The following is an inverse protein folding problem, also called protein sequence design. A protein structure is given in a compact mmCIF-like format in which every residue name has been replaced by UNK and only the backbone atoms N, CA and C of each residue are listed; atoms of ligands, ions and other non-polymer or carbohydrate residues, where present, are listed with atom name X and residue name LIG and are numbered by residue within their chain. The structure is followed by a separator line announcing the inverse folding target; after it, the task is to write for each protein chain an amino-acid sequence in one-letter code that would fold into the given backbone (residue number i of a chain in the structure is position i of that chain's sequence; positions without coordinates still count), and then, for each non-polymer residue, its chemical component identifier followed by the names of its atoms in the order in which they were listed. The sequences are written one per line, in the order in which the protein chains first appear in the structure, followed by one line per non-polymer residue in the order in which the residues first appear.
data_IF_264598798373
#
_entry.id   IF_264598798373
#
_cell.length_a   1.000
_cell.length_b   1.000
_cell.length_c   1.000
_cell.angle_alpha   90.00
_cell.angle_beta   90.00
_cell.angle_gamma   90.00
#
_symmetry.space_group_name_H-M   'P 1'
#
loop_
_entity.id
_entity.type
_entity.pdbx_description
1 polymer ?
#
# COMPACT_ATOMS: atom_id res chain seq x y z
N UNK A 1 -3.51 7.79 8.94
CA UNK A 1 -4.57 8.65 9.25
C UNK A 1 -4.30 9.49 8.32
N UNK A 2 -5.23 10.17 7.24
CA UNK A 2 -4.53 11.19 6.30
C UNK A 2 -5.09 12.84 7.46
N UNK A 3 -4.22 13.01 8.54
CA UNK A 3 -4.56 14.37 8.63
C UNK A 3 -3.62 15.16 8.01
N UNK A 4 -4.58 16.69 7.58
CA UNK A 4 -3.97 17.73 6.91
C UNK A 4 -2.34 18.00 7.05
N UNK A 5 -1.77 17.73 5.62
CA UNK A 5 0.28 18.02 5.91
C UNK A 5 0.26 19.75 6.61
N UNK A 6 1.15 19.50 7.59
CA UNK A 6 1.38 20.75 8.20
C UNK A 6 2.86 20.09 7.80
N UNK A 7 4.04 21.36 7.00
CA UNK A 7 4.72 21.40 6.74
C UNK A 7 6.11 20.30 8.02
N UNK A 8 5.72 20.90 9.73
CA UNK A 8 6.21 20.41 10.72
C UNK A 8 6.10 19.45 10.98
N UNK A 9 4.88 18.54 10.78
CA UNK A 9 4.04 17.25 10.98
C UNK A 9 4.26 15.99 9.92
N UNK A 10 4.71 16.78 8.73
CA UNK A 10 5.35 15.75 7.92
C UNK A 10 6.15 15.07 8.02
N UNK A 11 6.97 14.20 7.05
CA UNK A 11 8.04 12.81 7.18
C UNK A 11 9.11 13.55 7.60
N UNK A 12 9.73 14.74 6.83
CA UNK A 12 10.62 15.94 6.78
C UNK A 12 10.82 16.61 8.70
N UNK A 13 9.25 16.33 9.48
CA UNK A 13 9.24 17.28 10.26
C UNK A 13 9.82 16.65 11.84
N UNK A 14 10.82 17.13 12.59
CA UNK A 14 11.31 16.86 13.87
C UNK A 14 9.80 15.78 15.27
N UNK A 15 8.77 16.49 14.66
CA UNK A 15 7.82 15.19 14.85
C UNK A 15 7.15 13.96 14.89
N UNK A 16 8.03 13.88 13.54
CA UNK A 16 7.73 12.47 12.96
C UNK A 16 8.96 11.81 13.45
N UNK A 17 10.38 12.41 13.34
CA UNK A 17 11.38 12.07 13.98
C UNK A 17 11.37 11.38 15.91
N UNK A 18 10.60 11.94 16.28
CA UNK A 18 10.50 11.57 17.80
C UNK A 18 9.22 10.90 17.71
N UNK A 19 8.01 10.75 16.96
CA UNK A 19 7.28 9.33 16.91
C UNK A 19 7.88 7.87 16.33
N UNK A 20 9.02 8.40 15.52
CA UNK A 20 9.68 7.07 15.30
C UNK A 20 10.53 6.57 16.46
N UNK A 21 11.35 7.23 17.14
CA UNK A 21 12.23 7.03 18.71
C UNK A 21 11.11 6.57 19.01
N UNK A 22 9.97 7.09 19.92
CA UNK A 22 8.43 6.34 20.39
C UNK A 22 8.15 5.14 20.27
N UNK A 23 8.49 4.81 19.03
CA UNK A 23 7.94 3.20 18.91
C UNK A 23 9.05 2.49 18.77
N UNK A 24 10.26 3.00 18.61
CA UNK A 24 10.89 2.33 18.91
C UNK A 24 11.57 1.49 20.07
N UNK A 25 11.00 2.75 21.33
CA UNK A 25 10.79 2.24 22.86
C UNK A 25 9.26 1.28 23.17
N UNK A 26 8.55 1.43 22.65
CA UNK A 26 7.11 0.39 22.20
C UNK A 26 7.51 -0.72 21.35
N UNK A 27 8.68 -1.28 21.41
CA UNK A 27 9.41 -2.00 20.79
C UNK A 27 8.92 -2.63 19.27
N UNK A 28 8.55 -1.49 18.57
CA UNK A 28 7.96 -1.92 17.01
C UNK A 28 9.82 -2.12 16.44
N UNK A 29 9.51 -2.71 15.46
CA UNK A 29 10.59 -3.02 14.75
C UNK A 29 10.46 -3.38 13.31
N UNK A 30 9.38 -2.74 12.77
CA UNK A 30 9.25 -2.63 11.26
C UNK A 30 8.47 -1.27 11.07
N UNK A 31 8.34 -0.36 10.20
CA UNK A 31 8.18 0.50 9.85
C UNK A 31 7.34 0.91 8.42
N UNK A 32 6.05 1.25 8.06
CA UNK A 32 5.50 1.32 6.45
C UNK A 32 5.38 2.59 6.29
N UNK A 33 6.23 3.01 5.25
CA UNK A 33 5.79 4.44 4.73
C UNK A 33 4.99 4.35 3.13
N UNK A 34 4.13 5.33 3.39
CA UNK A 34 3.05 5.62 2.86
C UNK A 34 2.85 6.58 1.30
N UNK A 35 3.77 6.88 0.33
CA UNK A 35 3.73 7.96 -0.35
C UNK A 35 2.19 7.84 -0.51
N UNK A 36 1.20 8.94 -0.79
CA UNK A 36 0.23 8.78 -1.30
C UNK A 36 0.23 9.97 -2.99
N UNK A 37 -1.14 9.29 -3.81
CA UNK A 37 -1.11 9.91 -4.85
C UNK A 37 -2.67 10.04 -5.12
N UNK A 38 -2.82 10.91 -5.63
CA UNK A 38 -4.54 11.30 -6.17
C UNK A 38 -4.94 10.59 -7.76
N UNK A 39 -6.17 10.22 -7.48
CA UNK A 39 -6.66 8.94 -8.98
C UNK A 39 -7.74 10.36 -9.21
N UNK A 40 -7.84 10.65 -10.90
CA UNK A 40 -9.14 11.99 -11.41
C UNK A 40 -10.17 11.23 -11.88
N UNK A 41 -10.18 9.52 -11.86
CA UNK A 41 -11.28 9.08 -12.71
C UNK A 41 -11.34 7.81 -12.26
N UNK A 42 -12.94 7.24 -12.07
CA UNK A 42 -12.71 5.94 -11.62
C UNK A 42 -12.42 4.66 -12.71
N UNK A 43 -12.94 5.31 -14.75
CA UNK A 43 -13.17 4.56 -15.36
C UNK A 43 -12.60 5.70 -16.48
N UNK A 44 -11.35 6.13 -16.54
CA UNK A 44 -10.38 6.49 -17.47
C UNK A 44 -9.17 6.33 -17.18
N UNK A 45 -8.43 6.05 -17.67
CA UNK A 45 -6.86 6.73 -17.49
C UNK A 45 -5.77 8.10 -17.12
N UNK A 46 -5.77 8.33 -16.39
CA UNK A 46 -4.96 9.46 -16.09
C UNK A 46 -3.38 9.27 -15.93
N UNK A 47 -2.38 10.20 -15.92
CA UNK A 47 -1.01 10.06 -15.72
C UNK A 47 -0.93 10.21 -14.10
N UNK A 48 -0.12 9.46 -13.08
CA UNK A 48 -0.28 9.39 -12.22
C UNK A 48 0.79 10.65 -11.51
N UNK A 49 0.01 11.38 -10.76
CA UNK A 49 0.93 12.43 -10.16
C UNK A 49 2.36 12.09 -8.81
N UNK A 50 3.20 12.64 -8.24
CA UNK A 50 3.83 12.38 -7.50
C UNK A 50 3.56 13.46 -6.63
N UNK A 51 3.80 13.70 -5.25
CA UNK A 51 3.61 14.78 -4.45
C UNK A 51 4.93 15.19 -4.44
N UNK A 52 5.46 16.54 -3.98
CA UNK A 52 6.30 17.59 -4.76
C UNK A 52 6.03 18.57 -3.39
N UNK A 53 5.35 18.55 -2.66
CA UNK A 53 4.91 20.00 -1.59
C UNK A 53 5.96 19.46 -0.19
N UNK A 54 6.66 20.53 0.33
CA UNK A 54 7.45 20.20 1.30
C UNK A 54 6.89 19.87 2.43
N UNK A 55 5.36 19.38 3.00
CA UNK A 55 4.54 19.07 3.89
C UNK A 55 4.45 17.56 3.37
N UNK A 56 4.70 17.37 2.09
CA UNK A 56 4.17 15.93 1.85
C UNK A 56 4.77 14.68 1.77
N UNK A 57 4.71 13.22 0.88
CA UNK A 57 4.99 12.54 0.83
C UNK A 57 6.22 12.65 -0.20
N UNK A 58 7.17 13.52 -0.21
CA UNK A 58 7.66 13.04 -1.65
C UNK A 58 9.30 12.63 -1.19
N UNK A 59 9.87 12.25 -2.57
CA UNK A 59 10.61 11.31 -2.39
C UNK A 59 12.07 11.88 -1.33
N UNK A 60 11.93 12.96 -1.17
CA UNK A 60 13.29 13.15 0.09
C UNK A 60 12.02 12.85 1.64
N UNK A 61 11.46 13.22 1.37
CA UNK A 61 10.87 12.79 3.23
C UNK A 61 10.24 11.31 3.21
N UNK A 62 10.04 10.70 2.05
CA UNK A 62 10.44 9.10 2.49
C UNK A 62 11.48 8.65 2.32
N UNK A 63 12.65 9.28 2.46
CA UNK A 63 14.09 9.13 2.38
C UNK A 63 14.40 9.54 3.94
N UNK A 64 14.45 10.55 4.71
CA UNK A 64 14.08 11.19 5.77
C UNK A 64 13.52 10.08 6.48
N UNK A 65 12.67 9.56 6.39
CA UNK A 65 11.53 8.53 7.33
C UNK A 65 12.22 7.43 7.25
N UNK A 66 12.63 6.58 6.06
CA UNK A 66 13.23 5.39 5.76
C UNK A 66 14.57 5.83 6.75
N UNK A 67 15.41 6.64 6.34
CA UNK A 67 16.74 6.88 7.35
C UNK A 67 16.46 6.84 9.25
N UNK A 68 15.69 7.60 9.39
CA UNK A 68 15.36 7.40 10.90
C UNK A 68 14.67 6.28 11.42
N UNK A 69 13.98 5.49 10.89
CA UNK A 69 13.64 4.24 11.03
C UNK A 69 15.21 3.39 10.89
N UNK A 70 16.01 3.12 10.13
CA UNK A 70 17.21 2.12 9.95
C UNK A 70 18.01 2.80 11.36
N UNK A 71 18.03 4.05 11.56
CA UNK A 71 18.67 4.92 12.67
C UNK A 71 18.19 4.02 13.94
N UNK A 72 16.93 4.10 14.04
CA UNK A 72 16.08 3.45 15.14
C UNK A 72 15.82 1.43 15.30
N UNK A 73 17.15 0.99 13.74
CA UNK A 73 17.26 -0.55 13.84
C UNK A 73 15.69 -0.82 13.53
N UNK A 74 14.75 0.03 12.65
CA UNK A 74 13.52 -0.78 11.87
C UNK A 74 13.97 -1.31 10.50
N UNK A 75 13.14 -2.33 10.28
CA UNK A 75 12.96 -2.52 8.99
C UNK A 75 12.02 -1.81 8.44
N UNK A 76 11.92 -1.29 7.03
CA UNK A 76 11.17 -0.52 6.48
C UNK A 76 10.35 -1.42 5.05
N UNK A 77 8.93 -1.04 5.02
CA UNK A 77 8.20 -1.29 4.08
C UNK A 77 8.16 0.41 2.95
N UNK A 78 8.29 0.26 1.84
CA UNK A 78 7.49 1.51 1.14
C UNK A 78 6.20 1.00 0.37
N UNK A 79 5.35 1.45 0.46
CA UNK A 79 3.82 0.93 0.30
C UNK A 79 3.07 2.57 -0.60
N UNK A 80 3.35 2.40 -1.94
CA UNK A 80 2.71 3.63 -2.76
C UNK A 80 1.31 3.20 -3.10
N UNK A 81 0.10 4.22 -2.54
CA UNK A 81 -1.26 4.14 -2.45
C UNK A 81 -1.38 4.98 -3.32
N UNK A 82 -2.93 4.76 -3.94
CA UNK A 82 -3.66 5.92 -4.97
C UNK A 82 -5.11 6.05 -3.38
N UNK A 83 -5.52 7.65 -3.94
CA UNK A 83 -6.30 7.44 -2.67
C UNK A 83 -7.25 9.10 -3.73
N UNK A 84 -8.39 9.42 -3.40
CA UNK A 84 -9.32 10.01 -4.32
C UNK A 84 -10.67 10.14 -3.22
N UNK A 85 -11.16 11.73 -3.65
CA UNK A 85 -12.60 11.82 -3.12
C UNK A 85 -13.80 11.04 -4.30
N UNK A 86 -13.23 10.81 -5.17
CA UNK A 86 -13.82 10.27 -6.29
C UNK A 86 -14.81 8.75 -5.78
N UNK A 87 -13.99 8.16 -4.84
CA UNK A 87 -14.40 6.54 -4.67
C UNK A 87 -13.40 5.52 -3.84
N UNK A 88 -13.37 4.19 -3.99
CA UNK A 88 -12.49 3.80 -3.24
C UNK A 88 -11.35 3.36 -4.63
N UNK A 89 -9.94 2.70 -4.25
CA UNK A 89 -9.15 2.29 -5.51
C UNK A 89 -10.10 1.46 -5.83
N UNK A 90 -10.55 -0.04 -4.78
CA UNK A 90 -10.93 -1.02 -5.53
C UNK A 90 -12.01 -0.84 -6.77
N UNK A 91 -12.79 -0.03 -6.22
CA UNK A 91 -13.94 0.61 -7.76
C UNK A 91 -13.19 0.96 -9.02
N UNK A 92 -11.97 1.40 -9.36
CA UNK A 92 -11.75 1.45 -10.38
C UNK A 92 -11.54 0.67 -11.77
N UNK A 93 -12.30 0.67 -12.63
CA UNK A 93 -12.31 0.03 -13.59
C UNK A 93 -12.31 0.74 -14.92
N UNK A 94 -11.68 0.30 -16.49
CA UNK A 94 -11.85 0.54 -17.64
C UNK A 94 -13.14 0.21 -18.09
N UNK A 95 -12.98 1.16 -19.79
CA UNK A 95 -14.37 0.52 -20.53
C UNK A 95 -14.38 0.05 -21.22
N UNK A 96 -12.89 -0.58 -21.52
CA UNK A 96 -12.50 -0.83 -22.73
C UNK A 96 -10.67 -0.94 -22.34
N UNK A 97 -10.30 -2.63 -23.44
CA UNK A 97 -9.20 -3.00 -22.88
C UNK A 97 -7.73 -1.95 -23.28
N UNK A 98 -8.21 -0.93 -24.25
CA UNK A 98 -6.78 0.47 -24.74
C UNK A 98 -7.03 1.07 -22.86
N UNK A 99 -8.10 1.13 -22.80
CA UNK A 99 -7.78 1.97 -21.54
C UNK A 99 -7.25 1.66 -20.42
N UNK A 100 -7.83 0.16 -19.96
CA UNK A 100 -6.43 -0.50 -19.44
C UNK A 100 -5.51 -0.78 -19.15
N UNK A 101 -5.00 -1.03 -20.73
CA UNK A 101 -3.55 -0.35 -21.38
C UNK A 101 -2.80 0.30 -21.24
N UNK A 102 -3.51 1.59 -20.81
CA UNK A 102 -2.81 3.01 -20.59
C UNK A 102 -3.05 2.85 -19.29
N UNK A 103 -3.75 2.62 -18.48
CA UNK A 103 -3.94 2.77 -16.66
C UNK A 103 -2.75 1.93 -16.59
N UNK A 104 -2.50 0.68 -17.32
CA UNK A 104 -1.40 0.15 -16.54
C UNK A 104 0.31 0.93 -16.73
N UNK A 105 0.05 1.43 -18.14
CA UNK A 105 1.38 2.56 -18.51
C UNK A 105 1.61 2.97 -17.59
N UNK A 106 0.21 3.71 -17.04
CA UNK A 106 0.64 5.09 -16.10
C UNK A 106 1.15 4.68 -14.73
N UNK A 107 0.14 3.36 -14.49
CA UNK A 107 0.59 3.14 -12.88
C UNK A 107 1.99 2.19 -12.78
N UNK A 108 2.44 1.37 -14.26
CA UNK A 108 3.45 1.59 -14.02
C UNK A 108 4.78 2.35 -13.93
N UNK A 109 4.91 3.35 -14.70
CA UNK A 109 5.56 4.53 -14.45
C UNK A 109 5.78 4.78 -13.18
N UNK A 110 4.53 5.25 -12.35
CA UNK A 110 4.43 5.21 -11.07
C UNK A 110 5.16 4.81 -10.48
N UNK A 111 4.63 3.19 -9.96
CA UNK A 111 4.96 2.03 -8.92
C UNK A 111 6.35 2.02 -9.66
N UNK A 112 7.58 2.02 -10.62
CA UNK A 112 8.79 1.77 -10.98
C UNK A 112 9.21 3.04 -10.73
N UNK A 113 9.31 4.30 -10.50
CA UNK A 113 9.86 5.15 -9.55
C UNK A 113 9.95 4.51 -8.25
N UNK A 114 8.98 4.42 -7.64
CA UNK A 114 9.22 3.81 -5.73
C UNK A 114 10.03 2.14 -6.01
N UNK A 115 9.89 1.65 -6.72
CA UNK A 115 10.79 0.44 -6.65
C UNK A 115 12.21 0.67 -7.00
N UNK A 116 12.50 1.77 -7.62
CA UNK A 116 13.73 2.23 -7.78
C UNK A 116 14.30 2.75 -6.87
N UNK A 117 13.33 3.37 -5.93
CA UNK A 117 13.97 3.93 -4.75
C UNK A 117 14.23 3.14 -3.94
N UNK A 118 13.68 1.85 -3.77
CA UNK A 118 13.05 1.06 -2.48
C UNK A 118 14.70 0.22 -2.89
N UNK A 119 14.69 -0.12 -4.40
CA UNK A 119 16.36 -0.46 -4.17
C UNK A 119 17.37 0.02 -3.99
N UNK A 120 17.59 1.44 -4.56
CA UNK A 120 18.40 2.37 -4.11
C UNK A 120 18.65 2.32 -2.97
N UNK A 121 18.09 2.81 -2.16
CA UNK A 121 17.69 2.86 -0.43
C UNK A 121 17.67 1.80 0.35
N UNK A 122 17.60 0.24 -0.23
CA UNK A 122 17.55 -0.42 0.54
C UNK A 122 16.57 -0.87 1.59
N UNK A 123 14.92 -0.39 1.09
CA UNK A 123 13.89 -0.84 1.17
C UNK A 123 13.78 -2.33 1.70
N UNK A 124 13.12 -2.79 3.11
CA UNK A 124 13.32 -4.30 3.01
C UNK A 124 12.33 -4.81 2.63
N UNK A 125 11.11 -4.19 2.14
CA UNK A 125 9.82 -4.40 1.48
C UNK A 125 9.23 -3.05 1.08
N UNK A 126 8.49 -4.36 -0.25
CA UNK A 126 7.89 -3.41 -1.16
C UNK A 126 6.70 -3.59 -1.52
N UNK A 127 5.55 -2.74 -1.41
CA UNK A 127 4.04 -3.49 -1.96
C UNK A 127 4.03 -2.34 -2.93
N UNK A 128 3.24 -3.43 -4.12
CA UNK A 128 3.27 -3.05 -5.43
C UNK A 128 1.83 -2.37 -5.81
N UNK A 129 0.67 -2.60 -5.16
CA UNK A 129 -0.04 -2.52 -5.37
C UNK A 129 -1.14 -2.69 -4.12
N UNK A 130 -2.53 -2.07 -3.41
CA UNK A 130 -3.23 -1.91 -2.57
C UNK A 130 -4.60 -1.50 -3.09
N UNK A 131 -5.23 -2.49 -2.63
CA UNK A 131 -6.84 -2.92 -2.67
C UNK A 131 -7.43 -2.25 -4.48
N UNK A 132 -6.69 -2.86 -5.05
CA UNK A 132 -7.37 -2.81 -6.80
C UNK A 132 -8.54 -3.84 -7.35
N UNK A 133 -9.48 -4.06 -6.12
CA UNK A 133 -10.42 -5.28 -6.32
C UNK A 133 -10.52 -5.44 -7.84
N UNK A 134 -11.47 -4.84 -8.99
CA UNK A 134 -11.45 -4.46 -9.62
C UNK A 134 -10.37 -5.06 -10.87
N UNK A 135 -9.64 -4.63 -10.90
CA UNK A 135 -8.50 -4.42 -11.61
C UNK A 135 -7.87 -5.91 -11.36
N UNK A 136 -7.08 -6.22 -10.00
CA UNK A 136 -6.34 -6.96 -9.36
C UNK A 136 -7.40 -8.66 -10.00
N UNK A 137 -8.80 -8.82 -10.09
CA UNK A 137 -9.38 -9.69 -10.62
C UNK A 137 -9.97 -10.09 -11.82
N UNK A 138 -9.71 -8.81 -13.06
CA UNK A 138 -10.04 -8.67 -14.68
C UNK A 138 -8.59 -8.53 -15.22
N UNK A 139 -7.25 -8.22 -14.71
CA UNK A 139 -6.26 -7.29 -15.21
C UNK A 139 -5.22 -8.50 -14.73
N UNK A 140 -5.51 -9.94 -14.60
CA UNK A 140 -4.47 -10.82 -14.60
C UNK A 140 -2.92 -10.97 -14.87
N UNK A 141 -2.42 -10.60 -16.41
CA UNK A 141 -1.48 -10.27 -16.93
C UNK A 141 -0.99 -9.31 -17.08
N UNK A 142 -1.70 -8.06 -16.69
CA UNK A 142 -0.72 -6.91 -16.66
C UNK A 142 -0.33 -6.62 -15.07
N UNK A 143 -0.61 -7.72 -13.88
CA UNK A 143 -0.38 -7.47 -12.77
C UNK A 143 1.22 -8.38 -12.87
N UNK A 144 1.09 -9.85 -13.39
CA UNK A 144 2.04 -10.23 -14.27
C UNK A 144 2.95 -9.66 -14.79
N UNK A 145 3.09 -8.78 -15.44
CA UNK A 145 3.94 -7.92 -16.48
C UNK A 145 4.81 -7.20 -15.58
N UNK A 146 3.82 -6.25 -14.19
CA UNK A 146 3.95 -5.08 -13.61
C UNK A 146 5.39 -6.16 -12.51
N UNK A 147 4.92 -7.40 -12.06
CA UNK A 147 5.80 -8.24 -11.26
C UNK A 147 6.77 -8.68 -11.11
N UNK A 148 7.09 -8.71 -12.54
CA UNK A 148 8.47 -9.36 -13.30
C UNK A 148 9.33 -8.27 -13.81
N UNK A 149 8.66 -7.04 -13.68
CA UNK A 149 9.03 -5.35 -13.84
C UNK A 149 10.39 -5.68 -13.14
N UNK A 150 9.25 -4.97 -11.54
CA UNK A 150 9.80 -4.80 -10.67
C UNK A 150 10.91 -5.49 -10.27
N UNK A 151 10.55 -6.99 -10.27
CA UNK A 151 11.39 -7.93 -9.98
C UNK A 151 12.90 -7.95 -10.90
N UNK A 152 12.85 -7.29 -11.66
CA UNK A 152 14.11 -7.23 -12.62
C UNK A 152 15.09 -5.73 -12.22
N UNK A 153 14.66 -4.98 -11.19
CA UNK A 153 15.10 -3.87 -10.49
C UNK A 153 14.85 -3.79 -9.17
N UNK A 154 13.83 -4.39 -8.26
CA UNK A 154 14.24 -4.91 -6.83
C UNK A 154 14.61 -6.47 -6.12
N UNK A 155 15.31 -6.17 -5.64
CA UNK A 155 15.98 -7.51 -4.90
C UNK A 155 15.49 -7.69 -3.81
N UNK A 156 14.95 -6.60 -2.95
CA UNK A 156 13.73 -6.99 -1.62
C UNK A 156 12.59 -8.03 -1.61
N UNK A 157 12.02 -8.35 -0.71
CA UNK A 157 10.65 -8.57 -0.60
C UNK A 157 9.29 -7.82 -1.23
N UNK A 158 8.80 -8.18 -1.89
CA UNK A 158 7.47 -8.19 -2.41
C UNK A 158 6.19 -8.31 -1.78
N UNK A 159 4.86 -7.31 -2.12
CA UNK A 159 3.66 -8.12 -1.16
C UNK A 159 2.85 -7.04 -2.22
N UNK A 160 1.66 -7.40 -1.88
CA UNK A 160 -0.02 -6.64 -2.58
C UNK A 160 -0.49 -6.61 -1.53
N UNK A 161 -1.22 -5.53 -1.20
CA UNK A 161 -2.21 -5.47 0.12
C UNK A 161 -3.43 -5.74 -0.63
N UNK A 162 -4.00 -6.80 -0.25
CA UNK A 162 -5.75 -6.71 -0.72
C UNK A 162 -6.52 -6.42 -0.21
N UNK A 163 -7.84 -5.82 -0.70
CA UNK A 163 -9.31 -6.19 0.52
C UNK A 163 -9.36 -6.88 0.70
N UNK A 164 -10.02 -7.02 1.93
CA UNK A 164 -10.62 -8.35 2.98
C UNK A 164 -11.89 -8.74 2.05
N UNK A 165 -11.74 -10.16 1.69
CA UNK A 165 -13.26 -10.78 1.19
C UNK A 165 -12.66 -11.05 -0.22
N UNK A 166 -13.24 -11.08 -1.18
CA UNK A 166 -13.25 -11.37 -2.46
C UNK A 166 -12.26 -10.81 -3.10
N UNK A 167 -11.33 -9.92 -2.84
CA UNK A 167 -10.25 -9.54 -3.29
C UNK A 167 -9.39 -10.63 -2.66
N UNK A 168 -8.95 -10.67 -1.67
CA UNK A 168 -7.98 -11.53 -0.79
C UNK A 168 -8.28 -13.25 -1.32
N UNK A 169 -9.54 -13.69 -0.96
CA UNK A 169 -10.02 -14.90 -1.43
C UNK A 169 -9.36 -15.50 -2.56
N UNK A 170 -9.95 -14.28 -3.69
CA UNK A 170 -9.60 -14.75 -4.91
C UNK A 170 -8.54 -14.38 -6.10
N UNK A 171 -7.91 -13.21 -5.67
CA UNK A 171 -6.61 -12.62 -6.56
C UNK A 171 -5.64 -14.05 -7.20
N UNK A 172 -5.53 -14.15 -7.93
CA UNK A 172 -4.43 -15.61 -8.64
C UNK A 172 -2.85 -15.47 -8.73
N UNK A 173 -2.43 -14.42 -8.30
CA UNK A 173 -1.14 -13.76 -8.11
C UNK A 173 -0.16 -13.83 -6.98
N UNK A 174 -0.81 -14.38 -5.58
CA UNK A 174 0.08 -14.40 -4.86
C UNK A 174 0.90 -15.75 -4.69
N UNK A 175 1.42 -16.46 -5.39
CA UNK A 175 2.28 -17.08 -5.88
C UNK A 175 3.72 -16.58 -6.33
N UNK A 176 3.28 -15.02 -6.97
CA UNK A 176 4.54 -14.67 -6.96
C UNK A 176 4.86 -13.48 -6.31
N UNK A 177 4.43 -13.65 -4.71
CA UNK A 177 5.50 -12.66 -3.85
C UNK A 177 5.44 -13.27 -2.76
N UNK A 178 6.19 -12.60 -2.18
CA UNK A 178 6.88 -13.04 -0.84
C UNK A 178 6.11 -13.11 0.30
N UNK A 179 5.09 -12.78 0.34
CA UNK A 179 4.14 -12.12 1.27
C UNK A 179 2.96 -12.21 0.42
N UNK A 180 1.75 -12.95 1.15
CA UNK A 180 0.56 -12.81 1.19
C UNK A 180 0.13 -11.37 2.10
N UNK A 181 -0.76 -10.67 1.74
CA UNK A 181 -1.14 -9.28 2.56
C UNK A 181 -2.90 -8.86 2.49
N UNK A 182 -3.04 -8.34 3.71
CA UNK A 182 -4.76 -8.57 3.29
C UNK A 182 -4.89 -6.96 4.74
N UNK A 183 -5.44 -6.50 3.63
CA UNK A 183 -6.04 -4.91 4.74
C UNK A 183 -7.10 -5.17 5.43
N UNK A 184 -7.20 -6.50 6.76
CA UNK A 184 -8.00 -6.94 7.33
C UNK A 184 -9.33 -6.17 8.21
N UNK A 185 -10.04 -5.47 7.77
CA UNK A 185 -11.42 -4.92 8.03
C UNK A 185 -12.32 -5.78 7.44
N UNK A 186 -12.42 -7.05 8.43
CA UNK A 186 -13.73 -7.88 8.27
C UNK A 186 -14.12 -7.13 9.34
N UNK A 187 -16.10 -7.03 9.24
CA UNK A 187 -16.70 -6.54 10.10
C UNK A 187 -17.19 -7.18 11.36
N UNK A 188 -16.29 -7.09 12.46
CA UNK A 188 -16.81 -8.00 13.81
C UNK A 188 -18.19 -8.44 14.32
N UNK A 189 -19.34 -6.98 14.47
CA UNK A 189 -20.65 -7.16 14.21
C UNK A 189 -21.42 -6.17 14.16
N UNK A 190 -22.63 -6.10 13.78
CA UNK A 190 -23.63 -5.61 13.15
C UNK A 190 -24.03 -4.52 14.31
N UNK A 191 -23.67 -4.74 15.47
CA UNK A 191 -24.41 -4.43 16.67
C UNK A 191 -23.83 -3.10 17.48
N UNK A 192 -24.40 -2.36 17.95
CA UNK A 192 -24.05 -1.28 18.29
C UNK A 192 -23.41 -1.39 19.49
N UNK A 193 -23.27 -2.33 20.07
CA UNK A 193 -22.63 -2.48 21.60
C UNK A 193 -22.79 -3.90 21.61
N UNK A 194 -21.81 -5.02 21.26
CA UNK A 194 -21.41 -6.47 20.60
C UNK A 194 -20.71 -6.51 22.16
N UNK A 195 -20.58 -7.70 23.13
CA UNK A 195 -20.19 -8.43 23.57
C UNK A 195 -18.37 -8.52 23.47
N UNK A 196 -17.69 -8.83 24.61
CA UNK A 196 -16.59 -9.75 24.13
C UNK A 196 -16.31 -10.59 23.85
N UNK A 197 -17.33 -11.72 24.08
CA UNK A 197 -17.62 -13.03 23.82
C UNK A 197 -17.95 -12.62 22.14
N UNK A 198 -18.92 -12.09 21.59
CA UNK A 198 -18.96 -11.71 20.31
C UNK A 198 -18.56 -11.66 19.38
N UNK A 199 -17.25 -10.73 19.85
CA UNK A 199 -16.38 -9.96 19.14
C UNK A 199 -14.80 -11.00 18.97
N UNK A 200 -14.71 -12.01 20.21
CA UNK A 200 -13.95 -13.00 19.87
C UNK A 200 -14.37 -14.15 18.80
N UNK A 201 -15.77 -14.38 19.35
CA UNK A 201 -15.90 -15.61 18.26
C UNK A 201 -16.36 -14.93 16.91
N UNK A 202 -16.40 -13.89 16.05
CA UNK A 202 -16.20 -13.17 14.93
C UNK A 202 -14.89 -13.04 14.32
N UNK A 203 -13.60 -12.57 15.71
CA UNK A 203 -12.53 -12.54 15.16
C UNK A 203 -11.76 -14.00 14.42
N UNK A 204 -12.20 -15.12 16.02
CA UNK A 204 -11.65 -15.99 15.72
C UNK A 204 -12.11 -17.12 14.11
N UNK A 205 -13.68 -16.43 13.63
CA UNK A 205 -14.22 -16.83 12.29
C UNK A 205 -13.44 -16.02 11.03
N UNK A 206 -12.96 -15.20 11.29
CA UNK A 206 -12.15 -14.29 10.41
C UNK A 206 -10.78 -14.93 10.32
N UNK A 207 -10.06 -15.12 11.33
CA UNK A 207 -8.95 -15.96 11.21
C UNK A 207 -8.86 -17.36 10.20
N UNK A 208 -10.06 -18.30 10.99
CA UNK A 208 -10.25 -19.23 9.51
C UNK A 208 -10.33 -18.99 8.24
N UNK A 209 -10.63 -17.73 7.83
CA UNK A 209 -11.07 -17.55 6.18
C UNK A 209 -9.13 -16.95 6.26
N UNK A 210 -9.14 -16.24 7.19
CA UNK A 210 -7.65 -16.49 6.28
C UNK A 210 -6.27 -16.95 6.38
N UNK A 211 -6.55 -18.04 7.10
CA UNK A 211 -5.73 -19.17 7.09
C UNK A 211 -5.93 -20.62 6.58
N UNK A 212 -7.38 -20.71 6.22
CA UNK A 212 -7.27 -21.70 4.22
C UNK A 212 -7.09 -21.47 3.04
#
# INVERSE_FOLDING_TARGET
AHEGYQIYNGYMGSTSDQSIGKLKELGVNSLTIIPYSGFRSMNKPFPISYTTGAGGENDASILHAAYTAHQNGMSVMLKPQLWSWLGWTGDITMTNQKDWDLFFEYYEQWIMHYALMAEMYRFEMFCIGVEFQNASLSEHNKWDELFDKVRKIYTGKITYAANWGKEFETVSFWDKLDFIAVNCYYPLSTKMNPTDEELLTAFEKNLDVIEA
#
